data_IF_246938810300
#
_entry.id   IF_246938810300
#
_cell.length_a   1.000
_cell.length_b   1.000
_cell.length_c   1.000
_cell.angle_alpha   90.00
_cell.angle_beta   90.00
_cell.angle_gamma   90.00
#
_symmetry.space_group_name_H-M   'P 1'
#
loop_
_entity.id
_entity.type
_entity.pdbx_description
1 polymer ?
#
# COMPACT_ATOMS: atom_id res chain seq x y z
N UNK A 1 -21.49 -24.64 -2.84
CA UNK A 1 -21.56 -23.64 -3.58
C UNK A 1 -20.66 -22.40 -2.98
N UNK A 2 -19.77 -21.52 -4.07
CA UNK A 2 -19.57 -20.39 -3.33
C UNK A 2 -20.28 -19.49 -2.75
N UNK A 3 -19.95 -18.88 -1.88
CA UNK A 3 -21.11 -18.25 -0.97
C UNK A 3 -20.97 -16.76 -1.90
N UNK A 4 -22.31 -16.21 -2.66
CA UNK A 4 -21.93 -15.13 -3.36
C UNK A 4 -21.69 -14.10 -2.43
N UNK A 5 -21.87 -13.98 -1.15
CA UNK A 5 -21.67 -13.43 0.31
C UNK A 5 -19.79 -12.85 0.25
N UNK A 6 -19.27 -13.52 -0.20
CA UNK A 6 -17.91 -12.93 0.02
C UNK A 6 -17.55 -12.39 -1.63
N UNK A 7 -18.08 -12.10 -2.09
CA UNK A 7 -17.88 -10.52 -2.82
C UNK A 7 -17.75 -9.37 -2.39
N UNK A 8 -18.81 -9.48 -1.30
CA UNK A 8 -19.12 -8.09 -0.94
C UNK A 8 -17.41 -7.62 0.28
N UNK A 9 -16.81 -8.41 0.93
CA UNK A 9 -15.88 -7.72 1.51
C UNK A 9 -14.47 -7.45 0.53
N UNK A 10 -14.38 -8.18 -1.05
CA UNK A 10 -13.91 -8.26 -2.17
C UNK A 10 -13.95 -6.87 -2.83
N UNK A 11 -14.99 -6.45 -2.72
CA UNK A 11 -15.37 -5.46 -3.58
C UNK A 11 -15.55 -4.16 -2.86
N UNK A 12 -15.56 -4.35 -1.47
CA UNK A 12 -15.47 -3.17 -0.49
C UNK A 12 -13.65 -2.92 -0.14
N UNK A 13 -12.85 -3.57 -0.65
CA UNK A 13 -10.77 -3.58 -0.55
C UNK A 13 -10.89 -3.28 -1.80
N UNK A 14 -11.50 -3.84 -2.98
CA UNK A 14 -10.89 -3.38 -4.59
C UNK A 14 -11.34 -2.31 -4.84
N UNK A 15 -12.57 -2.09 -5.10
CA UNK A 15 -13.74 -1.49 -5.44
C UNK A 15 -13.46 0.05 -5.62
N UNK A 16 -12.79 0.80 -4.40
CA UNK A 16 -12.60 2.12 -4.77
C UNK A 16 -11.58 2.68 -5.38
N UNK A 17 -10.37 1.80 -4.81
CA UNK A 17 -9.36 1.86 -5.54
C UNK A 17 -9.15 1.62 -7.14
N UNK A 18 -10.38 0.57 -7.46
CA UNK A 18 -9.91 0.33 -9.00
C UNK A 18 -11.05 1.59 -9.25
N UNK A 19 -12.04 2.28 -9.07
CA UNK A 19 -13.19 3.24 -9.22
C UNK A 19 -11.98 4.28 -9.67
N UNK A 20 -10.93 4.77 -8.68
CA UNK A 20 -9.92 5.25 -8.87
C UNK A 20 -8.92 5.58 -9.87
N UNK A 21 -8.54 4.43 -10.19
CA UNK A 21 -7.66 3.93 -10.75
C UNK A 21 -8.16 4.04 -12.48
N UNK A 22 -9.69 3.95 -12.31
CA UNK A 22 -10.22 3.98 -14.43
C UNK A 22 -10.52 4.90 -14.00
N UNK A 23 -11.10 6.33 -13.08
CA UNK A 23 -10.90 7.37 -13.07
C UNK A 23 -9.91 7.89 -13.59
N UNK A 24 -8.61 7.84 -12.92
CA UNK A 24 -7.26 8.96 -13.24
C UNK A 24 -7.00 7.74 -14.89
N UNK A 25 -6.93 6.88 -14.92
CA UNK A 25 -6.19 6.21 -16.11
C UNK A 25 -7.17 6.57 -17.32
N UNK A 26 -8.53 6.48 -17.47
CA UNK A 26 -9.61 6.46 -18.73
C UNK A 26 -8.88 5.54 -19.99
N UNK A 27 -8.77 6.61 -21.14
CA UNK A 27 -8.03 6.00 -22.21
C UNK A 27 -6.64 6.03 -22.35
N UNK A 28 -5.60 6.20 -21.80
CA UNK A 28 -4.39 6.71 -21.72
C UNK A 28 -3.48 5.49 -21.37
N UNK A 29 -3.32 4.83 -22.06
CA UNK A 29 -2.56 2.99 -22.35
C UNK A 29 -0.95 3.56 -21.77
N UNK A 30 -0.56 5.05 -21.16
CA UNK A 30 0.98 5.27 -20.34
C UNK A 30 0.30 4.69 -18.96
N UNK A 31 -0.65 5.64 -18.82
CA UNK A 31 -1.38 5.33 -17.05
C UNK A 31 -1.72 4.16 -16.25
N UNK A 32 -2.38 3.17 -17.33
CA UNK A 32 -2.63 2.07 -17.08
C UNK A 32 -0.90 1.06 -16.89
N UNK A 33 0.05 1.32 -18.00
CA UNK A 33 1.40 0.71 -17.80
C UNK A 33 2.20 1.41 -16.37
N UNK A 34 1.77 2.47 -15.82
CA UNK A 34 2.59 3.15 -15.09
C UNK A 34 1.43 2.14 -13.08
N UNK A 35 -0.10 1.85 -13.50
CA UNK A 35 -0.05 0.88 -12.26
C UNK A 35 0.34 -0.30 -13.10
N UNK A 36 0.54 -0.80 -14.11
CA UNK A 36 0.84 -2.27 -14.05
C UNK A 36 2.43 -2.53 -13.70
N UNK A 37 3.40 -1.42 -13.85
CA UNK A 37 4.52 -1.09 -13.09
C UNK A 37 4.82 -0.49 -11.46
N UNK A 38 3.78 -0.28 -11.14
CA UNK A 38 3.52 -0.19 -9.59
C UNK A 38 3.06 -1.40 -8.70
N UNK A 39 2.22 -2.00 -9.20
CA UNK A 39 1.81 -3.81 -9.11
C UNK A 39 2.86 -4.14 -8.76
N UNK A 40 3.40 -4.42 -10.35
CA UNK A 40 4.97 -5.40 -10.24
C UNK A 40 6.48 -5.19 -9.34
N UNK A 41 6.49 -3.93 -9.20
CA UNK A 41 7.09 -3.18 -7.95
C UNK A 41 7.06 -4.00 -6.56
N UNK A 42 5.60 -3.95 -6.52
CA UNK A 42 5.12 -4.09 -5.21
C UNK A 42 5.31 -5.66 -5.13
N UNK A 43 5.39 -6.59 -6.44
CA UNK A 43 5.14 -7.86 -5.84
C UNK A 43 6.54 -8.58 -6.11
N UNK A 44 7.55 -7.56 -6.77
CA UNK A 44 8.98 -8.03 -6.68
C UNK A 44 9.41 -7.58 -5.15
N UNK A 45 9.23 -6.41 -4.62
CA UNK A 45 9.19 -6.11 -3.34
C UNK A 45 9.01 -7.61 -2.15
N UNK A 46 7.54 -7.81 -2.77
CA UNK A 46 7.29 -9.10 -1.64
C UNK A 46 8.01 -10.35 -1.58
N UNK A 47 8.77 -10.39 -3.22
CA UNK A 47 9.07 -11.85 -3.28
C UNK A 47 10.72 -11.19 -2.67
N UNK A 48 11.28 -10.33 -2.90
CA UNK A 48 12.66 -10.00 -2.51
C UNK A 48 12.57 -10.44 -0.85
N UNK A 49 11.93 -9.77 -0.72
CA UNK A 49 11.77 -9.49 1.29
C UNK A 49 10.98 -10.79 1.79
N UNK A 50 10.84 -11.76 1.33
CA UNK A 50 10.22 -13.19 1.44
C UNK A 50 11.23 -14.04 2.52
N UNK A 51 12.67 -14.40 1.85
CA UNK A 51 13.43 -14.72 2.56
C UNK A 51 13.92 -14.23 3.70
N UNK A 52 13.89 -13.06 3.83
CA UNK A 52 14.31 -12.32 5.12
C UNK A 52 13.28 -12.34 5.95
N UNK A 53 11.89 -12.47 5.87
CA UNK A 53 11.04 -12.71 6.97
C UNK A 53 11.51 -14.24 7.29
N UNK A 54 11.51 -15.43 6.43
CA UNK A 54 11.79 -16.48 7.55
C UNK A 54 13.10 -16.02 8.35
N UNK A 55 14.07 -15.40 8.61
CA UNK A 55 14.96 -15.27 9.26
C UNK A 55 14.14 -14.66 10.98
N UNK A 56 13.46 -14.12 10.64
CA UNK A 56 12.38 -13.64 11.79
C UNK A 56 11.78 -14.60 12.48
N UNK A 57 11.76 -15.84 11.64
CA UNK A 57 10.83 -16.47 12.71
C UNK A 57 11.28 -16.96 14.20
N UNK A 58 12.12 -17.45 14.30
CA UNK A 58 12.76 -17.40 15.65
C UNK A 58 12.42 -15.93 16.80
N UNK A 59 11.96 -14.93 16.41
CA UNK A 59 12.29 -13.61 17.25
C UNK A 59 10.70 -13.84 17.93
N UNK A 60 10.94 -13.18 19.16
CA UNK A 60 9.80 -12.61 19.87
C UNK A 60 9.01 -11.95 18.86
N UNK A 61 7.89 -12.14 19.74
CA UNK A 61 6.13 -11.76 18.53
C UNK A 61 6.72 -10.06 18.58
N UNK A 62 7.04 -8.94 19.66
CA UNK A 62 7.55 -7.71 19.13
C UNK A 62 8.61 -7.38 18.16
N UNK A 63 9.74 -8.35 18.57
CA UNK A 63 11.32 -8.11 17.75
C UNK A 63 10.69 -8.90 16.14
N UNK A 64 9.62 -9.79 16.41
CA UNK A 64 9.44 -9.98 14.96
C UNK A 64 8.48 -8.96 14.15
N UNK A 65 7.60 -8.37 14.70
CA UNK A 65 6.57 -7.31 14.52
C UNK A 65 7.55 -6.11 13.73
N UNK A 66 8.55 -5.52 15.09
CA UNK A 66 9.20 -5.02 14.31
C UNK A 66 10.36 -4.73 12.96
N UNK A 67 10.97 -6.69 12.82
CA UNK A 67 11.78 -6.45 11.77
C UNK A 67 11.01 -6.98 10.27
N UNK A 68 9.78 -7.44 10.44
CA UNK A 68 8.85 -7.60 9.56
C UNK A 68 8.27 -6.19 9.44
N UNK A 69 8.22 -5.07 9.77
CA UNK A 69 8.04 -3.92 9.52
C UNK A 69 9.02 -3.19 8.97
N UNK A 70 10.09 -3.50 9.34
CA UNK A 70 11.37 -2.52 8.88
C UNK A 70 11.40 -3.19 7.46
N UNK A 71 11.75 -4.70 7.11
CA UNK A 71 11.83 -4.92 6.14
C UNK A 71 11.15 -5.28 5.18
N UNK A 72 9.37 -4.86 5.37
CA UNK A 72 8.56 -3.81 4.66
C UNK A 72 8.81 -2.78 3.89
N UNK A 73 9.56 -1.79 4.86
CA UNK A 73 9.34 -1.09 4.61
C UNK A 73 10.66 -0.50 4.26
N UNK A 74 11.79 -1.41 4.18
CA UNK A 74 13.25 -1.23 3.30
C UNK A 74 12.88 -1.58 1.77
N UNK A 75 12.00 -2.96 1.26
CA UNK A 75 12.30 -3.70 0.27
C UNK A 75 10.98 -3.21 -0.85
N UNK A 76 9.58 -2.64 -0.10
CA UNK A 76 8.82 -1.66 -0.55
C UNK A 76 9.48 -0.06 -1.11
N UNK A 77 9.82 0.52 -0.19
CA UNK A 77 10.24 2.08 -0.60
C UNK A 77 11.35 1.95 -1.85
N UNK A 78 12.28 0.71 -1.49
CA UNK A 78 13.71 1.28 -2.12
C UNK A 78 12.58 0.40 -3.71
N UNK A 79 12.18 -0.54 -3.97
CA UNK A 79 11.40 -0.77 -5.57
C UNK A 79 10.69 -0.13 -5.87
N UNK A 80 9.98 0.85 -5.09
CA UNK A 80 9.28 1.80 -5.43
C UNK A 80 10.07 3.16 -5.82
N UNK A 81 10.91 3.41 -4.83
CA UNK A 81 11.97 4.43 -6.10
C UNK A 81 12.37 4.44 -7.22
N UNK A 82 12.47 2.62 -7.85
CA UNK A 82 13.33 2.23 -8.85
C UNK A 82 12.13 2.15 -10.04
N UNK A 83 10.82 2.19 -9.74
CA UNK A 83 9.71 2.12 -10.03
C UNK A 83 9.30 3.63 -10.94
N UNK A 84 9.55 4.27 -9.95
CA UNK A 84 9.28 6.06 -10.17
C UNK A 84 10.42 6.40 -11.03
N UNK A 85 11.95 5.87 -10.82
CA UNK A 85 12.97 6.61 -11.63
C UNK A 85 12.77 5.78 -12.94
N UNK A 86 12.38 4.58 -13.52
CA UNK A 86 11.96 4.08 -14.96
C UNK A 86 11.28 4.80 -15.58
N UNK A 87 10.51 5.53 -14.83
CA UNK A 87 9.37 6.23 -15.26
C UNK A 87 9.36 7.53 -15.10
N UNK A 88 10.95 8.21 -14.88
CA UNK A 88 10.94 9.95 -13.91
C UNK A 88 10.42 10.90 -15.24
N UNK A 89 10.77 10.72 -16.36
CA UNK A 89 10.48 11.58 -17.52
C UNK A 89 8.67 12.05 -17.66
N UNK A 90 7.80 10.55 -16.96
CA UNK A 90 6.64 10.81 -17.16
C UNK A 90 5.68 10.97 -15.65
N UNK A 91 6.58 10.72 -14.44
CA UNK A 91 6.17 10.96 -13.22
C UNK A 91 6.64 11.91 -12.28
N UNK A 92 6.78 12.94 -12.91
CA UNK A 92 6.99 14.15 -12.79
C UNK A 92 5.52 15.07 -12.63
N UNK A 93 4.46 14.44 -13.18
CA UNK A 93 3.04 14.84 -13.58
C UNK A 93 2.19 13.85 -11.95
N UNK A 94 1.27 14.93 -11.08
CA UNK A 94 0.97 13.99 -10.50
C UNK A 94 -0.33 13.37 -10.79
N UNK A 95 -0.72 12.69 -11.65
CA UNK A 95 -1.57 11.43 -12.60
C UNK A 95 -1.04 10.34 -12.81
N UNK A 96 0.47 10.60 -12.89
CA UNK A 96 1.28 9.40 -13.28
C UNK A 96 1.70 8.83 -12.03
N UNK A 97 2.02 9.40 -11.09
CA UNK A 97 2.36 9.29 -9.63
C UNK A 97 1.75 8.47 -9.03
N UNK A 98 0.26 9.06 -9.21
CA UNK A 98 -1.05 8.75 -8.43
C UNK A 98 -1.22 7.06 -9.46
N UNK A 99 -1.04 6.81 -10.66
CA UNK A 99 -1.61 5.65 -11.40
C UNK A 99 -0.41 4.59 -10.83
N UNK A 100 1.14 5.03 -10.72
CA UNK A 100 1.95 3.98 -10.26
C UNK A 100 1.27 3.45 -8.98
N UNK A 101 1.30 4.78 -7.85
CA UNK A 101 0.74 4.34 -6.36
C UNK A 101 -0.87 3.60 -5.95
N UNK A 102 -1.67 4.00 -7.25
CA UNK A 102 -3.25 2.79 -7.37
C UNK A 102 -2.36 1.46 -7.19
N UNK A 103 -2.11 1.39 -8.70
CA UNK A 103 -1.31 -0.10 -9.21
C UNK A 103 -0.40 -0.69 -8.33
N UNK A 104 0.14 -0.44 -7.15
CA UNK A 104 0.62 -0.65 -6.00
C UNK A 104 -0.19 -0.97 -4.85
N UNK A 105 -1.06 -0.52 -4.35
CA UNK A 105 -1.83 -0.55 -3.44
C UNK A 105 -2.96 -1.86 -3.68
N UNK A 106 -3.56 -1.76 -5.08
CA UNK A 106 -4.05 -2.41 -5.55
C UNK A 106 -3.67 -3.79 -5.58
N UNK A 107 -2.73 -3.99 -6.11
CA UNK A 107 -2.20 -5.56 -6.17
C UNK A 107 -1.92 -5.93 -4.82
N UNK A 108 -1.32 -5.33 -3.56
CA UNK A 108 -1.30 -5.83 -2.46
C UNK A 108 -2.78 -6.37 -1.91
N UNK A 109 -4.07 -5.14 -1.97
CA UNK A 109 -5.21 -5.66 -1.78
C UNK A 109 -5.48 -6.78 -2.61
N UNK A 110 -5.45 -7.25 -3.93
CA UNK A 110 -5.79 -8.25 -4.49
C UNK A 110 -5.00 -9.57 -3.43
N UNK A 111 -3.44 -9.39 -3.52
CA UNK A 111 -2.56 -10.74 -3.27
C UNK A 111 -2.90 -11.12 -2.04
N UNK A 112 -2.52 -10.03 -0.66
CA UNK A 112 -2.94 -10.59 0.22
C UNK A 112 -4.34 -10.40 1.10
N UNK A 113 -5.32 -10.21 0.72
CA UNK A 113 -6.33 -10.08 0.81
C UNK A 113 -7.44 -10.25 0.13
N UNK A 114 -8.13 -9.97 -1.37
CA UNK A 114 -9.04 -10.50 -1.71
C UNK A 114 -9.07 -11.61 -2.20
N UNK A 115 -7.67 -12.56 -2.72
CA UNK A 115 -7.44 -14.08 -2.82
C UNK A 115 -7.24 -14.45 -2.01
N UNK A 116 -7.33 -14.23 -0.46
CA UNK A 116 -7.05 -14.55 0.36
C UNK A 116 -8.62 -14.91 1.50
N UNK A 117 -9.54 -14.06 1.17
CA UNK A 117 -10.72 -14.38 2.07
C UNK A 117 -11.48 -15.39 1.43
N UNK A 118 -11.38 -15.83 -0.01
CA UNK A 118 -12.10 -17.22 -0.28
C UNK A 118 -11.29 -18.84 0.29
N UNK A 119 -10.22 -18.60 0.79
CA UNK A 119 -9.32 -19.58 1.32
C UNK A 119 -9.57 -19.77 2.58
N UNK A 120 -9.58 -18.76 3.09
CA UNK A 120 -9.39 -18.32 4.29
C UNK A 120 -11.03 -19.05 4.96
N UNK A 121 -12.16 -18.74 4.19
CA UNK A 121 -13.49 -18.84 4.53
C UNK A 121 -13.44 -20.57 4.71
N UNK A 122 -12.78 -21.42 3.04
CA UNK A 122 -12.56 -22.83 2.93
C UNK A 122 -11.94 -23.40 4.32
N UNK A 123 -11.01 -22.82 5.25
CA UNK A 123 -10.38 -23.41 5.85
C UNK A 123 -10.60 -23.04 7.53
N UNK A 124 -11.56 -22.08 7.42
CA UNK A 124 -11.38 -21.55 8.65
C UNK A 124 -12.87 -21.87 9.02
N UNK A 125 -13.94 -21.88 8.10
CA UNK A 125 -15.29 -21.50 8.00
C UNK A 125 -16.03 -19.93 8.86
N UNK A 126 -15.49 -19.22 8.13
CA UNK A 126 -15.47 -17.92 8.88
C UNK A 126 -16.58 -17.58 7.61
N UNK A 127 -17.47 -16.87 8.21
CA UNK A 127 -18.68 -15.59 7.47
C UNK A 127 -17.94 -14.43 6.81
N UNK A 128 -18.44 -14.09 5.73
CA UNK A 128 -18.30 -12.59 5.23
C UNK A 128 -18.04 -11.48 6.24
N UNK A 129 -18.83 -11.40 6.94
CA UNK A 129 -18.71 -10.03 8.00
C UNK A 129 -17.17 -10.03 8.73
N UNK A 130 -16.62 -10.90 9.19
CA UNK A 130 -15.40 -11.07 9.63
C UNK A 130 -14.38 -10.53 8.78
N UNK A 131 -13.89 -10.89 7.56
CA UNK A 131 -13.17 -9.85 6.74
C UNK A 131 -13.54 -8.38 6.66
N UNK A 132 -14.75 -8.12 6.97
CA UNK A 132 -15.36 -6.53 6.30
C UNK A 132 -13.94 -5.43 7.24
N UNK A 133 -13.61 -5.38 8.14
CA UNK A 133 -12.45 -4.70 9.17
C UNK A 133 -11.38 -4.79 7.83
N UNK A 134 -10.72 -5.75 7.44
CA UNK A 134 -9.75 -5.60 6.67
C UNK A 134 -10.04 -5.41 4.95
N UNK A 135 -10.82 -5.64 5.02
CA UNK A 135 -11.79 -4.60 3.63
C UNK A 135 -11.13 -2.70 4.02
N UNK A 136 -11.54 -2.18 4.71
CA UNK A 136 -11.28 -1.54 5.11
C UNK A 136 -10.05 -1.07 5.02
N UNK A 137 -9.61 -1.86 6.06
CA UNK A 137 -7.84 -1.92 6.17
C UNK A 137 -7.05 -1.30 4.88
N UNK A 138 -7.33 -2.27 3.50
CA UNK A 138 -6.69 -2.36 2.42
C UNK A 138 -6.92 -1.16 1.96
N UNK A 139 -7.86 -0.35 1.65
CA UNK A 139 -8.50 1.11 1.15
C UNK A 139 -7.74 1.87 2.25
N UNK A 140 -7.22 1.77 3.32
CA UNK A 140 -6.12 2.75 4.06
C UNK A 140 -4.96 2.49 3.53
N UNK A 141 -4.41 1.35 3.53
CA UNK A 141 -3.52 0.66 2.95
C UNK A 141 -2.99 1.69 1.24
N UNK A 142 -4.11 1.07 0.28
CA UNK A 142 -3.81 2.27 -0.88
C UNK A 142 -3.57 3.35 -0.75
N UNK A 143 -4.35 4.13 -0.02
CA UNK A 143 -4.41 5.68 0.43
C UNK A 143 -2.44 5.83 1.00
N UNK A 144 -2.21 5.17 1.62
CA UNK A 144 -0.91 5.65 2.27
C UNK A 144 0.28 5.04 1.07
N UNK A 145 -0.19 4.12 0.41
CA UNK A 145 0.99 3.85 -0.88
C UNK A 145 0.87 4.84 -1.71
N UNK A 146 -0.49 5.02 -2.32
CA UNK A 146 -0.63 6.44 -3.30
C UNK A 146 0.54 7.53 -2.44
N UNK A 147 0.12 7.99 -1.21
CA UNK A 147 1.25 8.90 -0.76
C UNK A 147 2.46 8.96 -0.74
N UNK A 148 2.63 7.54 -0.17
CA UNK A 148 4.51 7.48 -0.59
C UNK A 148 4.86 7.56 -1.71
N UNK A 149 4.34 6.65 -2.83
CA UNK A 149 4.55 7.10 -4.61
C UNK A 149 4.53 8.60 -4.98
N UNK A 150 3.58 9.55 -4.17
CA UNK A 150 3.59 10.62 -4.54
C UNK A 150 5.03 11.49 -3.91
N UNK A 151 5.23 11.29 -2.49
CA UNK A 151 6.50 11.95 -2.16
C UNK A 151 7.83 11.42 -3.15
N UNK A 152 8.02 9.92 -3.24
CA UNK A 152 8.96 9.48 -3.57
C UNK A 152 9.01 10.33 -4.98
N UNK A 153 8.08 10.22 -5.83
CA UNK A 153 8.01 11.21 -7.08
C UNK A 153 8.90 12.87 -7.12
N UNK A 154 8.80 13.15 -6.03
CA UNK A 154 9.38 14.47 -6.18
C UNK A 154 11.02 14.01 -6.36
N UNK A 155 11.48 13.12 -6.46
CA UNK A 155 13.08 12.75 -6.89
C UNK A 155 12.83 13.21 -8.14
N UNK A 156 12.11 12.80 -9.20
CA UNK A 156 11.87 13.11 -10.29
C UNK A 156 11.78 14.72 -10.94
N UNK A 157 11.44 15.70 -9.81
CA UNK A 157 11.76 17.17 -10.03
C UNK A 157 13.07 17.01 -9.19
N UNK A 158 14.23 16.22 -9.28
CA UNK A 158 15.27 16.85 -8.26
C UNK A 158 15.11 17.50 -7.13
N UNK A 159 14.10 16.95 -6.22
CA UNK A 159 14.83 16.97 -4.70
C UNK A 159 15.04 15.60 -4.59
N UNK A 160 15.97 15.30 -2.97
CA UNK A 160 16.90 14.99 -2.45
C UNK A 160 16.69 13.78 -2.41
N UNK A 161 17.45 12.38 -3.05
CA UNK A 161 16.80 10.74 -2.85
C UNK A 161 16.88 10.92 -1.64
N UNK A 162 18.19 11.25 -0.90
CA UNK A 162 18.29 10.85 0.61
C UNK A 162 17.20 11.03 1.64
N UNK A 163 16.86 12.05 1.37
CA UNK A 163 15.49 12.95 2.26
C UNK A 163 14.48 11.79 2.33
N UNK A 164 13.84 12.32 0.86
CA UNK A 164 12.85 11.42 0.67
C UNK A 164 12.67 9.83 0.62
N UNK A 165 13.49 9.44 0.32
CA UNK A 165 13.46 7.56 0.89
C UNK A 165 13.61 7.29 2.00
N UNK A 166 14.31 7.84 3.32
CA UNK A 166 14.73 7.83 4.19
C UNK A 166 13.39 8.16 5.12
N UNK A 167 12.52 9.48 4.63
CA UNK A 167 11.18 9.69 4.64
C UNK A 167 10.41 9.00 5.07
N UNK A 168 10.30 8.27 3.30
CA UNK A 168 9.51 7.04 3.07
C UNK A 168 9.41 5.99 3.94
N UNK A 169 10.27 5.66 4.21
CA UNK A 169 11.15 4.30 4.35
C UNK A 169 10.53 4.56 6.36
N UNK A 170 11.27 5.94 6.63
CA UNK A 170 10.72 5.93 8.41
C UNK A 170 8.58 5.53 8.83
N UNK A 171 8.09 6.16 7.46
CA UNK A 171 6.64 6.98 7.53
C UNK A 171 5.98 5.14 7.80
N UNK A 172 6.22 4.62 6.39
CA UNK A 172 5.96 3.26 6.17
C UNK A 172 6.25 2.29 7.38
N UNK A 173 7.86 2.13 7.70
CA UNK A 173 7.91 1.27 9.28
C UNK A 173 7.06 1.62 10.27
N UNK A 174 7.32 3.18 10.46
CA UNK A 174 6.12 3.29 11.72
C UNK A 174 4.35 3.18 11.68
N UNK A 175 3.65 3.19 10.61
CA UNK A 175 2.59 2.87 10.51
C UNK A 175 2.47 1.09 10.25
N UNK A 176 3.25 0.44 9.46
CA UNK A 176 3.46 -1.12 10.12
C UNK A 176 3.56 -1.65 11.59
N UNK A 177 4.82 -0.88 12.15
CA UNK A 177 4.86 -1.32 13.23
C UNK A 177 4.27 -1.13 14.44
N UNK A 178 3.48 0.49 14.21
CA UNK A 178 2.16 0.60 15.21
C UNK A 178 0.99 -0.37 14.43
N UNK A 179 0.41 -0.54 13.69
CA UNK A 179 -0.82 -1.10 13.23
C UNK A 179 -0.51 -2.55 13.61
N UNK A 180 0.92 -2.82 13.72
CA UNK A 180 0.81 -4.50 14.69
C UNK A 180 0.80 -4.32 15.82
N UNK A 181 1.56 -3.79 16.25
CA UNK A 181 1.79 -3.56 17.92
C UNK A 181 0.45 -2.79 18.54
N UNK A 182 -0.49 -2.17 17.62
CA UNK A 182 -2.07 -2.34 18.22
C UNK A 182 -2.73 -3.39 18.16
N UNK A 183 -2.30 -4.11 16.95
CA UNK A 183 -3.06 -5.38 17.10
C UNK A 183 -2.63 -6.31 18.08
N UNK A 184 -1.41 -6.29 18.51
CA UNK A 184 -1.08 -7.05 19.61
C UNK A 184 -1.45 -7.27 20.73
N UNK A 185 -1.92 -5.52 20.94
CA UNK A 185 -2.43 -5.25 22.32
C UNK A 185 -3.95 -5.19 22.57
N UNK A 186 -4.64 -4.70 21.62
CA UNK A 186 -6.22 -4.54 21.09
C UNK A 186 -6.64 -5.58 21.12
N UNK A 187 -6.44 -6.42 19.90
CA UNK A 187 -6.97 -7.36 19.38
C UNK A 187 -8.14 -7.06 18.45
N UNK A 188 -8.59 -6.09 18.77
CA UNK A 188 -10.09 -5.14 17.93
C UNK A 188 -10.14 -4.86 16.79
N UNK A 189 -10.24 -5.24 15.49
CA UNK A 189 -10.02 -4.99 14.00
C UNK A 189 -10.53 -3.77 13.91
N UNK A 190 -11.54 -2.98 14.47
CA UNK A 190 -12.02 -2.20 13.63
C UNK A 190 -11.59 -0.78 14.66
N UNK A 191 -11.17 -0.67 16.00
CA UNK A 191 -10.21 -0.42 16.79
C UNK A 191 -9.39 0.07 15.86
N UNK A 192 -7.97 -0.86 15.44
CA UNK A 192 -7.22 -0.83 14.70
C UNK A 192 -7.37 -0.25 13.66
N UNK A 193 -8.32 -0.29 12.86
CA UNK A 193 -9.14 0.43 11.29
C UNK A 193 -8.85 1.88 11.61
N UNK A 194 -9.64 2.30 12.54
CA UNK A 194 -9.96 3.67 12.92
C UNK A 194 -8.77 4.48 13.22
N UNK A 195 -8.14 4.19 14.55
CA UNK A 195 -6.66 4.13 14.50
C UNK A 195 -6.12 4.49 13.57
N UNK A 196 -5.67 3.61 12.42
CA UNK A 196 -5.16 3.53 11.34
C UNK A 196 -5.18 4.84 10.40
N UNK A 197 -6.58 4.76 9.90
CA UNK A 197 -7.41 5.72 9.56
C UNK A 197 -6.76 7.02 9.60
N UNK A 198 -6.99 7.14 11.22
CA UNK A 198 -6.37 8.63 11.37
C UNK A 198 -4.98 9.23 11.02
N UNK A 199 -4.03 8.25 11.37
CA UNK A 199 -2.79 8.10 10.87
C UNK A 199 -2.76 8.40 9.75
N UNK A 200 -3.12 7.81 8.92
CA UNK A 200 -2.86 8.01 7.61
C UNK A 200 -3.60 8.81 6.84
N UNK A 201 -5.00 9.50 7.40
CA UNK A 201 -5.25 10.81 6.87
C UNK A 201 -4.26 11.63 7.28
N UNK A 202 -3.59 11.85 8.79
CA UNK A 202 -2.82 13.10 9.41
C UNK A 202 -0.93 12.96 7.87
N UNK A 203 -1.18 11.68 7.29
CA UNK A 203 0.01 11.70 6.63
C UNK A 203 -0.10 11.91 5.18
N UNK A 204 -0.90 11.61 4.42
CA UNK A 204 -1.70 11.41 3.38
C UNK A 204 -2.36 12.87 2.96
N UNK A 205 -3.08 14.23 3.36
CA UNK A 205 -3.33 14.97 3.34
C UNK A 205 -2.34 16.23 3.69
N UNK A 206 -1.44 16.14 3.87
CA UNK A 206 -0.04 16.94 3.96
C UNK A 206 0.98 16.62 2.89
N UNK A 207 1.18 15.05 2.68
CA UNK A 207 1.83 15.01 1.22
C UNK A 207 1.25 15.17 -0.03
N UNK A 208 -0.02 15.07 0.28
CA UNK A 208 -0.90 15.17 -1.02
C UNK A 208 -1.01 16.97 -1.83
N UNK A 209 -1.59 17.70 -0.78
CA UNK A 209 -1.39 19.17 -0.78
C UNK A 209 0.11 19.79 -1.27
N UNK A 210 1.49 19.26 -0.37
CA UNK A 210 2.89 19.91 -0.69
C UNK A 210 2.71 19.44 -2.38
N UNK A 211 2.91 17.93 -2.76
CA UNK A 211 3.03 17.13 -4.04
C UNK A 211 2.08 17.50 -4.82
N UNK A 212 0.99 17.88 -4.41
CA UNK A 212 -0.34 18.81 -5.72
C UNK A 212 0.13 20.20 -6.21
N UNK A 213 1.13 20.45 -5.03
CA UNK A 213 1.75 22.44 -5.81
C UNK A 213 2.78 22.30 -6.44
N UNK A 214 3.94 20.91 -6.14
CA UNK A 214 5.12 20.91 -7.08
C UNK A 214 4.63 20.04 -8.58
N UNK A 215 3.81 18.91 -8.35
CA UNK A 215 3.59 18.52 -9.40
C UNK A 215 2.66 18.86 -10.67
N UNK A 216 2.07 19.62 -10.50
CA UNK A 216 0.88 20.40 -11.27
C UNK A 216 1.78 21.04 -12.38
N UNK A 217 1.29 20.55 -13.49
CA UNK A 217 1.42 20.78 -14.80
C UNK A 217 1.49 22.60 -14.96
N UNK A 218 2.57 23.53 -14.73
CA UNK A 218 2.48 25.04 -15.70
C UNK A 218 1.59 25.17 -16.76
#
# INVERSE_FOLDING_TARGET
MLDLTLAVPIVLALGPGLVALIAISRKSSDLWINALLGGAGWFVALLARSPFLMLAQGLEVYARALYASLMASLFEETARYFVVRSRSRVANNLRSSASIGLGWGLTEALMIYALQVPLATAMTGYDWVVFVPGAVERNIAIAFHLAMTLLISLTAIGRPLALLLSMTISLHFLLNATATFIAIQLGDPWIIEVLLALIVLAIVMPVYAYTRKLLRPR
#
